data_IF_646176921223
#
_entry.id   IF_646176921223
#
_cell.length_a   1.000
_cell.length_b   1.000
_cell.length_c   1.000
_cell.angle_alpha   90.00
_cell.angle_beta   90.00
_cell.angle_gamma   90.00
#
_symmetry.space_group_name_H-M   'P 1'
#
loop_
_entity.id
_entity.type
_entity.pdbx_description
1 polymer ?
#
# COMPACT_ATOMS: atom_id res chain seq x y z
N UNK A 1 57.95 15.78 -3.22
CA UNK A 1 56.74 16.54 -3.68
C UNK A 1 56.04 17.67 -2.50
N UNK A 2 55.52 18.72 -2.89
CA UNK A 2 55.61 19.66 -1.49
C UNK A 2 53.92 19.44 -1.19
N UNK A 3 54.03 20.06 -0.07
CA UNK A 3 52.74 19.60 0.38
C UNK A 3 51.65 20.64 0.05
N UNK A 4 52.22 21.78 -0.75
CA UNK A 4 51.30 22.93 -0.90
C UNK A 4 50.28 22.27 -2.52
N UNK A 5 50.60 21.23 -3.27
CA UNK A 5 50.02 20.96 -4.23
C UNK A 5 48.86 19.92 -4.34
N UNK A 6 49.21 19.29 -3.17
CA UNK A 6 47.84 18.70 -2.21
C UNK A 6 46.53 19.16 -1.69
N UNK A 7 46.59 20.30 -1.61
CA UNK A 7 45.83 20.95 -1.36
C UNK A 7 44.83 22.00 -2.00
N UNK A 8 45.60 22.32 -3.54
CA UNK A 8 44.77 22.93 -4.39
C UNK A 8 43.43 21.99 -4.97
N UNK A 9 44.04 20.58 -5.03
CA UNK A 9 43.37 19.38 -5.53
C UNK A 9 42.02 18.93 -4.65
N UNK A 10 42.11 19.10 -3.73
CA UNK A 10 40.89 19.17 -2.68
C UNK A 10 40.03 20.46 -2.46
N UNK A 11 40.00 21.93 -3.51
CA UNK A 11 39.34 22.55 -3.40
C UNK A 11 39.04 22.91 -4.87
N UNK A 12 39.32 22.00 -5.75
CA UNK A 12 39.10 22.21 -7.09
C UNK A 12 37.92 20.75 -7.68
N UNK A 13 38.29 19.55 -6.86
CA UNK A 13 37.64 18.71 -7.61
C UNK A 13 36.65 17.90 -5.81
N UNK A 14 35.88 18.82 -5.34
CA UNK A 14 34.90 18.30 -4.01
C UNK A 14 34.59 17.16 -3.84
N UNK A 15 34.91 16.86 -3.17
CA UNK A 15 35.11 15.27 -2.47
C UNK A 15 33.26 14.63 -2.46
N UNK A 16 33.16 14.48 -3.57
CA UNK A 16 31.56 14.24 -3.26
C UNK A 16 31.64 13.09 -3.50
N UNK A 17 31.58 12.47 -2.47
CA UNK A 17 31.05 10.62 -1.97
C UNK A 17 29.73 10.34 -2.43
N UNK A 18 29.74 9.24 -3.56
CA UNK A 18 28.45 8.87 -4.01
C UNK A 18 27.46 8.57 -3.36
N UNK A 19 26.60 9.29 -2.98
CA UNK A 19 25.39 9.12 -2.05
C UNK A 19 24.44 7.51 -2.33
N UNK A 20 25.15 6.34 -1.82
CA UNK A 20 25.03 5.13 -2.40
C UNK A 20 23.26 5.66 -1.79
N UNK A 21 22.36 5.72 -3.11
CA UNK A 21 20.70 6.15 -2.85
C UNK A 21 20.45 4.51 -2.64
N UNK A 22 20.55 3.40 -1.43
CA UNK A 22 19.62 2.23 -1.56
C UNK A 22 18.14 2.47 -1.96
N UNK A 23 17.88 1.85 -3.06
CA UNK A 23 16.49 2.13 -3.12
C UNK A 23 16.08 1.45 -1.73
N UNK A 24 14.85 2.32 -1.17
CA UNK A 24 13.83 1.82 -0.15
C UNK A 24 13.35 1.03 -0.70
N UNK A 25 13.44 0.02 0.10
CA UNK A 25 12.97 -1.53 -0.31
C UNK A 25 11.72 -1.28 0.25
N UNK A 26 10.97 -1.08 0.18
CA UNK A 26 9.41 -0.86 0.79
C UNK A 26 9.35 -2.11 1.46
N UNK A 27 9.53 -2.45 2.40
CA UNK A 27 9.33 -3.88 2.96
C UNK A 27 8.02 -4.04 3.48
N UNK A 28 6.96 -4.86 2.53
CA UNK A 28 6.12 -5.11 2.53
C UNK A 28 5.72 -5.77 4.30
N UNK A 29 5.01 -4.83 5.43
CA UNK A 29 5.20 -5.58 6.96
C UNK A 29 4.31 -6.82 6.84
N UNK A 30 3.54 -6.92 6.11
CA UNK A 30 2.84 -8.18 6.25
C UNK A 30 2.11 -8.96 4.82
N UNK A 31 2.34 -10.24 4.87
CA UNK A 31 2.70 -11.33 3.80
C UNK A 31 1.01 -11.07 3.28
N UNK A 32 0.66 -10.39 2.18
CA UNK A 32 -0.69 -10.49 1.58
C UNK A 32 -1.05 -11.72 1.41
N UNK A 33 -2.13 -12.16 1.83
CA UNK A 33 -2.77 -13.82 1.04
C UNK A 33 -3.83 -13.94 0.21
N UNK A 34 -2.64 -14.41 -0.71
CA UNK A 34 -3.72 -14.30 -2.20
C UNK A 34 -5.03 -15.05 -1.92
N UNK A 35 -6.48 -14.44 -2.20
CA UNK A 35 -7.46 -15.06 -2.70
C UNK A 35 -7.72 -16.16 -3.26
N UNK A 36 -7.18 -16.37 -4.39
CA UNK A 36 -6.82 -17.64 -4.82
C UNK A 36 -6.17 -18.65 -3.96
N UNK A 37 -5.34 -18.73 -3.11
CA UNK A 37 -4.72 -19.47 -2.52
C UNK A 37 -5.06 -19.95 -1.15
N UNK A 38 -6.13 -19.30 -0.71
CA UNK A 38 -6.93 -19.44 0.30
C UNK A 38 -8.08 -19.93 0.32
N UNK A 39 -8.37 -19.68 -1.07
CA UNK A 39 -10.37 -20.16 -1.67
C UNK A 39 -10.85 -18.90 -0.54
N UNK A 40 -10.57 -18.12 -0.91
CA UNK A 40 -11.79 -16.65 0.10
C UNK A 40 -12.35 -16.66 -1.08
N UNK A 41 -13.85 -16.63 -0.77
CA UNK A 41 -15.01 -16.32 -1.46
C UNK A 41 -15.21 -15.32 -0.88
N UNK A 42 -15.96 -14.20 -1.60
CA UNK A 42 -16.71 -13.06 -1.15
C UNK A 42 -18.57 -13.61 -0.52
N UNK A 43 -18.69 -13.44 0.75
CA UNK A 43 -20.07 -13.90 1.22
C UNK A 43 -20.92 -12.89 0.62
N UNK A 44 -21.48 -13.41 -0.09
CA UNK A 44 -22.63 -12.30 -0.83
C UNK A 44 -22.10 -11.24 -1.45
N UNK A 45 -23.38 -9.97 -0.93
CA UNK A 45 -22.62 -8.43 -1.84
C UNK A 45 -21.25 -8.05 -1.50
N UNK A 46 -21.05 -7.59 -2.51
CA UNK A 46 -19.90 -7.33 -2.64
C UNK A 46 -19.53 -6.03 -3.23
N UNK A 47 -19.34 -4.74 -2.57
CA UNK A 47 -19.27 -3.36 -3.33
C UNK A 47 -17.77 -3.54 -4.00
N UNK A 48 -18.14 -2.76 -5.50
CA UNK A 48 -16.72 -2.82 -5.99
C UNK A 48 -16.20 -1.14 -5.64
N UNK A 49 -14.99 -1.04 -6.04
CA UNK A 49 -14.80 0.48 -5.67
C UNK A 49 -13.72 1.18 -6.40
N UNK A 50 -13.66 1.27 -7.66
CA UNK A 50 -12.75 1.99 -8.89
C UNK A 50 -12.55 3.03 -8.38
N UNK A 51 -10.68 3.14 -8.49
CA UNK A 51 -9.82 3.75 -8.16
C UNK A 51 -8.45 3.92 -8.62
N UNK A 52 -9.01 3.97 -10.52
CA UNK A 52 -8.33 4.05 -11.54
C UNK A 52 -8.56 5.35 -11.61
N UNK A 53 -7.29 5.92 -12.50
CA UNK A 53 -7.20 7.36 -12.68
C UNK A 53 -7.53 8.43 -11.93
N UNK A 54 -7.73 8.29 -10.39
CA UNK A 54 -8.00 8.96 -9.19
C UNK A 54 -6.50 9.59 -8.68
N UNK A 55 -6.45 10.47 -7.76
CA UNK A 55 -5.01 10.99 -7.23
C UNK A 55 -4.95 10.07 -5.77
N UNK A 56 -4.04 10.00 -5.88
CA UNK A 56 -3.49 9.20 -4.12
C UNK A 56 -4.01 9.37 -2.96
N UNK A 57 -4.53 10.91 -2.74
CA UNK A 57 -5.27 11.65 -2.17
C UNK A 57 -6.60 11.04 -1.68
N UNK A 58 -7.12 11.27 -2.92
CA UNK A 58 -8.54 10.85 -3.46
C UNK A 58 -8.93 9.55 -3.25
N UNK A 59 -8.12 8.58 -3.80
CA UNK A 59 -8.20 7.06 -3.73
C UNK A 59 -8.05 7.02 -2.05
N UNK A 60 -7.23 7.64 -1.04
CA UNK A 60 -6.92 7.46 0.45
C UNK A 60 -8.40 7.55 0.60
N UNK A 61 -8.61 8.71 0.55
CA UNK A 61 -10.27 9.10 1.34
C UNK A 61 -11.26 7.99 0.81
N UNK A 62 -11.46 7.70 -0.46
CA UNK A 62 -12.33 7.03 -0.82
C UNK A 62 -12.11 5.72 -0.23
N UNK A 63 -10.94 4.75 -0.49
CA UNK A 63 -10.80 3.49 0.04
C UNK A 63 -11.11 3.42 2.06
N UNK A 64 -10.90 4.33 2.93
CA UNK A 64 -10.92 4.44 4.05
C UNK A 64 -12.74 4.77 4.35
N UNK A 65 -13.36 5.30 3.44
CA UNK A 65 -14.91 5.61 3.61
C UNK A 65 -15.46 4.47 3.23
N UNK A 66 -15.02 3.73 1.87
CA UNK A 66 -15.60 2.75 1.74
C UNK A 66 -15.27 1.51 2.73
N UNK A 67 -14.54 1.43 3.48
CA UNK A 67 -14.01 0.90 4.27
C UNK A 67 -14.76 0.93 5.79
N UNK A 68 -15.04 1.62 5.89
CA UNK A 68 -15.38 2.12 7.11
C UNK A 68 -17.38 1.44 6.92
N UNK A 69 -17.78 1.92 5.61
CA UNK A 69 -19.05 1.75 5.11
C UNK A 69 -19.47 0.42 5.03
N UNK A 70 -18.30 -0.60 4.58
CA UNK A 70 -18.27 -1.82 4.83
C UNK A 70 -18.64 -2.63 5.84
N UNK A 71 -17.46 -1.91 6.69
CA UNK A 71 -17.45 -2.84 8.15
C UNK A 71 -18.86 -2.66 9.18
N UNK A 72 -19.68 -1.62 8.38
CA UNK A 72 -21.43 -1.45 9.59
C UNK A 72 -21.72 -1.92 8.41
N UNK A 73 -22.12 -2.24 7.31
CA UNK A 73 -22.75 -3.05 6.40
C UNK A 73 -22.08 -4.68 6.22
N UNK A 74 -21.34 -4.84 6.92
CA UNK A 74 -20.84 -6.34 7.00
C UNK A 74 -20.57 -6.87 5.26
N UNK A 75 -20.21 -6.30 4.86
CA UNK A 75 -20.37 -6.67 3.38
C UNK A 75 -18.50 -6.51 3.14
N UNK A 76 -18.31 -7.37 2.07
CA UNK A 76 -16.96 -7.59 1.37
C UNK A 76 -16.88 -6.60 0.34
N UNK A 77 -15.84 -5.53 0.39
CA UNK A 77 -15.66 -4.52 -0.63
C UNK A 77 -14.16 -4.91 -1.60
N UNK A 78 -14.46 -4.93 -2.95
CA UNK A 78 -12.98 -4.72 -3.98
C UNK A 78 -12.43 -3.38 -4.19
N UNK A 79 -11.32 -3.47 -4.18
CA UNK A 79 -10.94 -2.19 -4.24
C UNK A 79 -10.18 -2.77 -5.33
N UNK A 80 -10.17 -1.43 -6.49
CA UNK A 80 -10.05 -2.18 -8.12
C UNK A 80 -8.99 -0.99 -8.20
N UNK A 81 -8.12 -1.02 -7.94
CA UNK A 81 -6.87 0.23 -8.52
C UNK A 81 -5.94 0.29 -9.08
N UNK A 82 -5.71 -1.05 -9.97
CA UNK A 82 -5.00 -0.62 -11.55
C UNK A 82 -3.86 -1.44 -11.12
N UNK A 83 -3.29 -2.16 -12.77
CA UNK A 83 -1.77 -2.04 -12.49
C UNK A 83 -0.87 -1.04 -12.72
N UNK A 84 0.07 -1.11 -12.74
CA UNK A 84 1.24 0.10 -12.85
C UNK A 84 1.03 1.38 -11.64
N UNK A 85 0.29 2.38 -13.03
CA UNK A 85 -0.31 3.79 -11.84
C UNK A 85 -0.73 3.39 -10.65
N UNK A 86 -1.59 2.61 -10.31
CA UNK A 86 -2.08 1.69 -9.05
C UNK A 86 -0.86 1.30 -7.57
N UNK A 87 0.50 1.29 -8.08
CA UNK A 87 1.08 0.92 -7.44
C UNK A 87 1.05 1.55 -6.29
N UNK A 88 1.23 3.02 -6.04
CA UNK A 88 1.00 4.03 -4.59
C UNK A 88 -0.24 3.30 -3.74
N UNK A 89 -0.85 3.47 -4.55
CA UNK A 89 -2.71 3.20 -4.02
C UNK A 89 -2.66 1.85 -3.50
N UNK A 90 -1.98 0.56 -4.31
CA UNK A 90 -1.31 -0.82 -4.03
C UNK A 90 -0.73 -1.14 -2.57
N UNK A 91 0.00 0.02 -2.23
CA UNK A 91 1.38 -0.05 -1.39
C UNK A 91 0.62 0.90 -0.23
N UNK A 92 -0.29 1.69 -0.64
CA UNK A 92 -1.21 1.48 0.32
C UNK A 92 -2.26 0.79 1.47
N UNK A 93 -2.95 0.11 0.88
CA UNK A 93 -3.54 -1.01 0.87
C UNK A 93 -3.12 -1.96 1.62
N UNK A 94 -2.07 -2.36 0.81
CA UNK A 94 -1.16 -4.04 1.46
C UNK A 94 -0.15 -3.46 1.87
N UNK A 95 0.56 -2.26 2.24
CA UNK A 95 1.57 -1.95 2.96
C UNK A 95 1.41 -2.11 4.67
N UNK A 96 0.26 -1.89 4.53
CA UNK A 96 0.12 -1.48 5.84
C UNK A 96 -0.96 -0.15 6.80
N UNK A 97 -0.27 1.01 5.87
CA UNK A 97 -1.00 2.35 6.02
C UNK A 97 -2.47 2.39 6.54
N UNK A 98 -3.00 1.77 5.38
CA UNK A 98 -4.85 1.43 6.07
C UNK A 98 -5.06 0.44 6.51
N UNK A 99 -4.31 -0.56 7.13
CA UNK A 99 -4.25 -1.50 8.36
C UNK A 99 -4.68 -0.61 9.56
N UNK A 100 -3.37 0.16 9.59
CA UNK A 100 -3.23 1.32 11.01
C UNK A 100 -4.69 2.07 11.09
N UNK A 101 -4.78 2.86 9.94
CA UNK A 101 -5.90 3.84 9.64
C UNK A 101 -7.10 3.09 10.47
N UNK A 102 -7.38 1.99 10.14
CA UNK A 102 -8.58 1.06 10.32
C UNK A 102 -9.04 0.71 11.88
N UNK A 103 -7.87 0.17 12.48
CA UNK A 103 -7.60 -0.45 14.02
C UNK A 103 -7.38 1.21 14.41
N UNK A 104 -6.83 2.07 14.18
CA UNK A 104 -7.13 3.34 15.02
C UNK A 104 -8.83 3.91 15.05
N UNK A 105 -9.27 3.58 13.97
CA UNK A 105 -10.86 3.62 13.88
C UNK A 105 -11.70 2.31 14.80
N UNK A 106 -11.24 1.73 15.43
CA UNK A 106 -11.57 0.57 15.42
C UNK A 106 -12.30 -0.43 14.32
N UNK A 107 -12.16 -0.77 13.45
CA UNK A 107 -12.44 -1.53 12.27
C UNK A 107 -11.09 -2.47 12.10
N UNK A 108 -11.76 -3.54 12.36
CA UNK A 108 -11.06 -4.74 12.39
C UNK A 108 -11.68 -5.51 10.87
N UNK A 109 -10.78 -5.94 10.08
CA UNK A 109 -10.85 -7.00 8.74
C UNK A 109 -9.63 -7.40 7.95
N UNK A 110 -9.66 -8.75 7.41
CA UNK A 110 -8.68 -9.17 6.69
C UNK A 110 -8.35 -8.33 5.03
N UNK A 111 -7.24 -8.27 4.85
CA UNK A 111 -7.13 -8.19 3.61
C UNK A 111 -6.92 -9.38 2.40
N UNK A 112 -7.33 -9.45 1.35
CA UNK A 112 -6.79 -10.34 0.37
C UNK A 112 -7.05 -9.86 -1.21
N UNK A 113 -5.37 -10.37 -1.76
CA UNK A 113 -4.99 -9.96 -2.82
C UNK A 113 -5.69 -10.48 -3.73
N UNK A 114 -6.28 -9.75 -4.92
CA UNK A 114 -7.01 -10.55 -6.57
C UNK A 114 -6.08 -10.15 -7.41
N UNK A 115 -4.47 -10.62 -7.78
CA UNK A 115 -4.17 -10.58 -8.40
C UNK A 115 -3.14 -8.96 -8.03
N UNK A 116 -3.10 -8.44 -9.28
CA UNK A 116 -1.79 -7.53 -9.22
C UNK A 116 -2.42 -5.99 -8.95
N UNK A 117 -4.11 -6.40 -9.79
CA UNK A 117 -4.98 -4.73 -9.82
C UNK A 117 -6.02 -4.54 -8.76
N UNK A 118 -6.35 -5.82 -8.13
CA UNK A 118 -7.18 -5.16 -7.08
C UNK A 118 -6.97 -6.21 -5.44
N UNK A 119 -7.51 -5.65 -4.96
CA UNK A 119 -7.24 -6.32 -3.57
C UNK A 119 -8.90 -6.58 -2.74
N UNK A 120 -9.26 -7.39 -2.07
CA UNK A 120 -10.30 -7.63 -1.32
C UNK A 120 -10.26 -6.81 0.41
N UNK A 121 -11.36 -6.53 0.57
CA UNK A 121 -11.15 -6.13 2.07
C UNK A 121 -12.98 -6.65 2.53
N UNK A 122 -12.45 -8.11 3.46
CA UNK A 122 -13.60 -8.62 4.28
C UNK A 122 -13.63 -7.57 5.50
N UNK A 123 -14.23 -7.25 5.99
CA UNK A 123 -14.74 -6.58 7.61
C UNK A 123 -14.26 -7.54 8.62
N UNK A 124 -15.14 -8.77 8.31
CA UNK A 124 -14.98 -10.28 9.37
C UNK A 124 -15.86 -9.97 9.97
N UNK A 125 -17.40 -10.19 10.41
CA UNK A 125 -17.69 -10.36 11.42
C UNK A 125 -18.65 -11.56 10.57
N UNK A 126 -18.20 -12.61 10.36
CA UNK A 126 -18.91 -14.31 10.62
C UNK A 126 -18.63 -14.63 11.82
N UNK A 127 -18.86 -15.09 12.66
CA UNK A 127 -18.35 -15.04 14.12
C UNK A 127 -18.57 -16.62 13.93
N UNK A 128 -17.83 -17.70 14.40
CA UNK A 128 -18.48 -19.08 14.60
C UNK A 128 -18.92 -18.74 16.22
#
# INVERSE_FOLDING_TARGET
>A
MSKKANRLNRHLYGNSKPHNASPRKHTLTTPLKSASSVGFTPSGGCCEVDLHDIGLHEAKERIKTAANKASKESETVLFIHGFNRGTAIRDFIRGGPLQQSLNAKGITGEFYSKGDGATYFDPGTRGN
#
